data_IF_904779078382
#
_entry.id   IF_904779078382
#
_cell.length_a   1.000
_cell.length_b   1.000
_cell.length_c   1.000
_cell.angle_alpha   90.00
_cell.angle_beta   90.00
_cell.angle_gamma   90.00
#
_symmetry.space_group_name_H-M   'P 1'
#
loop_
_entity.id
_entity.type
_entity.pdbx_description
1 polymer ?
#
# COMPACT_ATOMS: atom_id res chain seq x y z
N UNK A 1 -11.05 -15.49 17.52
CA UNK A 1 -9.33 -15.10 18.11
C UNK A 1 -9.78 -14.21 18.72
N UNK A 2 -10.18 -13.10 19.81
CA UNK A 2 -9.48 -12.77 20.75
C UNK A 2 -9.37 -14.04 21.90
N UNK A 3 -10.14 -14.87 22.16
CA UNK A 3 -10.37 -15.60 23.30
C UNK A 3 -9.52 -16.49 23.41
N UNK A 4 -8.78 -16.93 22.00
CA UNK A 4 -7.97 -18.15 22.17
C UNK A 4 -6.59 -17.63 21.00
N UNK A 5 -6.35 -16.80 20.85
CA UNK A 5 -5.32 -15.89 20.43
C UNK A 5 -4.71 -15.08 21.37
N UNK A 6 -3.90 -13.94 20.08
CA UNK A 6 -3.21 -12.69 20.45
C UNK A 6 -4.37 -11.25 20.52
N UNK A 7 -3.76 -10.59 21.52
CA UNK A 7 -4.95 -9.19 21.31
C UNK A 7 -3.84 -8.08 21.61
N UNK A 8 -4.03 -6.92 20.94
CA UNK A 8 -3.65 -5.58 21.49
C UNK A 8 -5.09 -5.13 22.21
N UNK A 9 -4.79 -3.81 22.87
CA UNK A 9 -6.16 -3.21 23.51
C UNK A 9 -6.10 -2.31 22.07
N UNK A 10 -5.05 -1.23 21.63
CA UNK A 10 -5.14 -1.00 20.12
C UNK A 10 -4.26 -1.03 19.58
N UNK A 11 -4.36 -0.73 18.04
CA UNK A 11 -2.69 -0.15 17.13
C UNK A 11 -2.97 1.11 16.71
N UNK A 12 -1.64 1.96 17.48
CA UNK A 12 -1.98 3.42 16.91
C UNK A 12 -1.74 3.20 14.96
N UNK A 13 -2.43 3.93 13.83
CA UNK A 13 -1.83 4.24 12.65
C UNK A 13 -1.45 5.54 12.53
N UNK A 14 -0.95 5.48 11.55
CA UNK A 14 0.16 6.34 10.92
C UNK A 14 -0.51 7.74 10.55
N UNK A 15 -0.35 9.23 11.09
CA UNK A 15 -0.69 10.34 10.56
C UNK A 15 -0.35 10.71 9.30
N UNK A 16 -1.25 11.02 8.16
CA UNK A 16 -2.74 11.18 8.45
C UNK A 16 -3.15 9.96 8.78
N UNK A 17 -4.78 9.58 9.52
CA UNK A 17 -5.32 8.71 9.86
C UNK A 17 -6.40 8.45 8.53
N UNK A 18 -5.95 8.31 7.10
CA UNK A 18 -6.37 7.99 5.93
C UNK A 18 -6.10 6.19 5.58
N UNK A 19 -7.20 6.14 4.90
CA UNK A 19 -7.08 4.91 4.13
C UNK A 19 -5.85 4.37 3.65
N UNK A 20 -5.27 5.22 2.05
CA UNK A 20 -4.19 4.97 1.63
C UNK A 20 -2.49 4.83 2.46
N UNK A 21 -2.80 5.76 3.09
CA UNK A 21 -1.38 6.14 3.79
C UNK A 21 -1.17 4.80 5.27
N UNK A 22 -2.46 4.80 5.84
CA UNK A 22 -2.24 3.83 6.73
C UNK A 22 -2.19 1.94 6.25
N UNK A 23 -3.03 1.77 5.61
CA UNK A 23 -2.54 0.24 4.79
C UNK A 23 -1.45 0.06 4.23
N UNK A 24 -0.68 1.33 3.25
CA UNK A 24 0.79 0.95 2.84
C UNK A 24 1.47 1.19 3.93
N UNK A 25 1.82 1.90 4.98
CA UNK A 25 2.39 2.05 6.43
C UNK A 25 2.05 0.30 6.95
N UNK A 26 0.92 0.00 6.99
CA UNK A 26 0.79 -1.74 7.59
C UNK A 26 1.67 -2.55 6.22
N UNK A 27 1.91 -2.45 4.98
CA UNK A 27 2.20 -3.51 4.13
C UNK A 27 3.85 -3.04 3.94
N UNK A 28 4.10 -1.97 4.07
CA UNK A 28 5.87 -1.56 3.92
C UNK A 28 6.63 -1.55 5.16
N UNK A 29 6.16 -1.39 6.30
CA UNK A 29 6.90 -0.47 7.77
C UNK A 29 7.17 0.82 8.03
N UNK A 30 6.92 1.10 6.93
CA UNK A 30 7.56 2.85 6.54
C UNK A 30 6.31 3.77 6.90
N UNK A 31 6.99 4.99 7.17
CA UNK A 31 6.31 6.26 7.74
C UNK A 31 5.38 6.55 5.89
N UNK A 32 4.37 7.55 6.47
CA UNK A 32 4.01 8.20 4.82
C UNK A 32 4.81 8.85 4.30
N UNK A 33 5.75 9.96 5.09
CA UNK A 33 6.56 10.90 4.11
C UNK A 33 7.52 9.73 3.32
N UNK A 34 7.84 8.50 4.15
CA UNK A 34 9.03 7.65 3.06
C UNK A 34 8.44 7.04 2.23
N UNK A 35 7.17 6.36 2.76
CA UNK A 35 6.65 5.60 1.21
C UNK A 35 6.00 6.76 0.10
N UNK A 36 5.79 8.03 0.53
CA UNK A 36 5.39 8.84 -0.56
C UNK A 36 3.80 8.93 -0.69
N UNK A 37 3.34 8.11 -0.01
CA UNK A 37 1.60 8.47 0.39
C UNK A 37 1.33 8.74 1.51
N UNK A 38 0.66 10.45 1.30
CA UNK A 38 1.02 11.10 2.16
C UNK A 38 -1.01 11.04 2.30
N UNK A 39 -1.82 11.08 1.66
CA UNK A 39 -3.09 11.03 1.63
C UNK A 39 -3.59 10.53 0.73
N UNK A 40 -4.97 10.31 0.57
CA UNK A 40 -5.81 9.61 -0.62
C UNK A 40 -5.74 10.26 -1.80
N UNK A 41 -5.57 11.73 -1.39
CA UNK A 41 -5.38 13.06 -3.21
C UNK A 41 -4.40 13.63 -2.59
N UNK A 42 -3.05 13.75 -3.35
CA UNK A 42 -1.78 14.36 -3.41
C UNK A 42 -1.43 15.13 -4.81
N UNK A 43 -0.75 16.08 -4.36
CA UNK A 43 -0.42 17.00 -5.11
C UNK A 43 1.23 16.42 -5.18
N UNK A 44 1.93 16.01 -6.92
CA UNK A 44 3.17 15.97 -6.75
C UNK A 44 3.88 17.03 -7.90
N UNK A 45 4.55 17.61 -8.27
CA UNK A 45 4.87 18.99 -8.96
C UNK A 45 5.52 18.09 -10.27
N UNK A 46 6.57 17.50 -9.32
CA UNK A 46 7.26 16.41 -11.00
C UNK A 46 6.76 15.55 -11.00
N UNK A 47 5.70 15.05 -10.75
CA UNK A 47 4.79 13.59 -12.01
C UNK A 47 3.65 14.70 -12.55
N UNK A 48 2.73 15.59 -11.75
CA UNK A 48 1.74 15.94 -12.39
C UNK A 48 1.26 17.81 -12.21
N UNK A 49 0.59 18.23 -12.75
CA UNK A 49 0.17 19.79 -12.64
C UNK A 49 -0.92 20.06 -11.43
N UNK A 50 -1.27 18.59 -11.11
CA UNK A 50 -2.52 18.40 -10.47
C UNK A 50 -3.01 17.35 -9.60
N UNK A 51 -4.00 17.53 -8.92
CA UNK A 51 -4.37 16.58 -7.53
C UNK A 51 -4.34 15.48 -8.36
N UNK A 52 -4.18 14.31 -7.91
CA UNK A 52 -4.20 13.22 -8.47
C UNK A 52 -4.90 12.08 -7.03
N UNK A 53 -6.03 11.47 -7.37
CA UNK A 53 -6.56 10.19 -6.21
C UNK A 53 -6.01 9.13 -6.46
N UNK A 54 -4.80 8.69 -5.07
CA UNK A 54 -4.16 7.75 -5.27
C UNK A 54 -5.35 6.41 -5.38
N UNK A 55 -6.29 7.09 -5.40
CA UNK A 55 -7.31 5.11 -4.87
C UNK A 55 -7.78 5.17 -6.00
N UNK A 56 -7.53 5.52 -7.44
CA UNK A 56 -7.26 5.49 -8.98
C UNK A 56 -6.68 5.01 -9.86
N UNK A 57 -5.23 5.42 -9.10
CA UNK A 57 -4.54 5.24 -10.05
C UNK A 57 -3.05 3.95 -9.46
N UNK A 58 -2.67 3.30 -10.78
CA UNK A 58 -1.82 2.25 -10.22
C UNK A 58 -0.33 2.51 -10.88
N UNK A 59 -0.07 3.60 -11.01
CA UNK A 59 1.08 4.74 -11.20
C UNK A 59 1.96 4.46 -10.47
N UNK A 60 2.88 3.26 -10.52
CA UNK A 60 3.71 2.71 -9.73
C UNK A 60 4.82 3.83 -9.26
N UNK A 61 4.80 5.20 -9.73
CA UNK A 61 5.89 6.27 -9.37
C UNK A 61 5.51 6.97 -7.76
N UNK A 62 3.91 6.76 -7.89
CA UNK A 62 3.60 6.91 -6.45
C UNK A 62 4.14 5.94 -4.93
N UNK A 63 4.37 5.18 -5.60
CA UNK A 63 4.52 4.22 -4.30
C UNK A 63 6.09 3.76 -3.89
N UNK A 64 6.34 4.18 -2.90
CA UNK A 64 8.09 4.03 -2.82
C UNK A 64 7.83 2.77 -1.36
N UNK A 65 8.87 2.67 -1.33
CA UNK A 65 9.11 1.10 -0.40
C UNK A 65 8.82 -0.04 -1.15
N UNK A 66 8.67 -1.06 -0.40
CA UNK A 66 9.04 -2.63 -0.75
C UNK A 66 7.66 -3.23 0.14
N UNK A 67 6.51 -3.66 -0.43
CA UNK A 67 5.69 -3.87 0.47
C UNK A 67 5.87 -5.57 0.72
N UNK A 68 5.13 -6.02 1.67
CA UNK A 68 5.54 -7.48 2.55
C UNK A 68 5.57 -8.41 1.29
N UNK A 69 4.34 -8.42 0.22
CA UNK A 69 4.66 -9.37 -0.97
C UNK A 69 5.41 -9.30 -2.17
N UNK A 70 5.90 -8.51 -2.29
CA UNK A 70 7.07 -8.30 -3.07
C UNK A 70 8.13 -8.89 -2.43
N UNK A 71 8.37 -8.65 -1.21
CA UNK A 71 9.52 -9.23 -0.66
C UNK A 71 9.39 -10.89 -1.08
N UNK A 72 8.46 -11.25 -0.47
CA UNK A 72 7.64 -12.88 -0.50
C UNK A 72 8.20 -13.29 -2.02
N UNK A 73 7.31 -12.67 -2.43
CA UNK A 73 7.42 -12.93 -4.26
C UNK A 73 9.18 -12.84 -4.55
N UNK A 74 10.13 -12.17 -4.19
CA UNK A 74 11.26 -12.63 -4.54
C UNK A 74 12.15 -13.22 -3.94
N UNK A 75 11.28 -13.86 -2.83
CA UNK A 75 11.55 -15.00 -2.24
C UNK A 75 11.14 -16.78 -2.66
N UNK A 76 10.61 -15.84 -4.07
CA UNK A 76 10.22 -17.17 -4.55
C UNK A 76 8.69 -17.73 -4.18
N UNK A 77 8.12 -17.34 -2.81
CA UNK A 77 7.15 -17.68 -2.05
C UNK A 77 5.63 -16.77 -2.84
N UNK A 78 4.79 -17.91 -3.62
CA UNK A 78 3.62 -17.22 -4.12
C UNK A 78 2.50 -16.58 -2.65
N UNK A 79 1.92 -15.47 -3.00
CA UNK A 79 1.16 -14.39 -2.32
C UNK A 79 0.18 -14.29 -3.43
N UNK A 80 -0.98 -13.89 -2.65
CA UNK A 80 -2.24 -13.27 -3.34
C UNK A 80 -2.65 -12.06 -2.54
N UNK A 81 -3.39 -11.60 -3.66
CA UNK A 81 -3.56 -10.50 -2.88
C UNK A 81 -5.28 -10.20 -3.35
N UNK A 82 -5.86 -9.83 -1.91
CA UNK A 82 -7.54 -9.39 -2.29
C UNK A 82 -7.72 -8.24 -1.83
N UNK A 83 -7.97 -6.93 -2.57
CA UNK A 83 -8.38 -5.61 -2.74
C UNK A 83 -7.52 -4.67 -1.38
N UNK A 84 -6.20 -5.45 -1.13
CA UNK A 84 -5.71 -4.54 -0.64
C UNK A 84 -5.00 -3.46 -1.66
N UNK A 85 -4.83 -1.85 -0.82
CA UNK A 85 -4.86 -0.98 -1.35
C UNK A 85 -2.98 -1.23 -1.93
N UNK A 86 -2.86 -0.73 -2.96
CA UNK A 86 -1.64 -0.65 -4.12
C UNK A 86 -1.20 -2.37 -4.32
N UNK A 87 -2.04 -3.15 -4.15
CA UNK A 87 -1.75 -4.40 -4.33
C UNK A 87 -1.54 -4.81 -5.79
N UNK A 88 -2.14 -3.83 -6.62
CA UNK A 88 -2.25 -4.01 -8.17
C UNK A 88 -0.89 -2.87 -8.71
N UNK A 89 -0.26 -2.00 -8.53
CA UNK A 89 0.36 -1.02 -8.57
C UNK A 89 1.73 -1.94 -8.98
N UNK A 90 2.39 -1.81 -9.85
CA UNK A 90 3.47 -2.30 -10.07
C UNK A 90 5.24 -1.91 -9.31
N UNK A 91 5.03 -1.99 -8.00
CA UNK A 91 5.95 -1.61 -7.30
C UNK A 91 7.18 -2.48 -7.71
N UNK A 92 8.13 -1.54 -7.89
CA UNK A 92 9.44 -2.51 -8.27
C UNK A 92 9.51 -3.53 -9.48
N UNK A 93 8.32 -3.73 -10.04
CA UNK A 93 9.03 -4.34 -11.58
C UNK A 93 8.49 -5.59 -11.07
N UNK A 94 7.49 -6.27 -10.19
CA UNK A 94 6.96 -7.10 -9.51
C UNK A 94 5.83 -6.89 -9.23
N UNK A 95 4.83 -8.12 -9.71
CA UNK A 95 3.53 -8.49 -9.93
C UNK A 95 2.87 -9.33 -8.53
N UNK A 96 2.20 -9.27 -8.06
CA UNK A 96 2.05 -10.89 -7.21
C UNK A 96 1.34 -11.93 -8.27
N UNK A 97 1.68 -13.52 -7.61
CA UNK A 97 1.04 -14.12 -8.58
C UNK A 97 -0.29 -13.92 -8.65
N UNK A 98 -0.84 -13.16 -7.73
CA UNK A 98 -2.65 -13.41 -8.11
C UNK A 98 -2.97 -12.20 -7.10
N UNK A 99 -3.93 -11.52 -8.21
CA UNK A 99 -4.14 -10.23 -7.57
C UNK A 99 -5.67 -10.02 -7.80
N UNK A 100 -6.51 -9.55 -6.83
CA UNK A 100 -8.21 -8.80 -7.03
C UNK A 100 -7.94 -7.64 -6.80
N UNK A 101 -8.34 -6.75 -7.80
CA UNK A 101 -8.52 -5.44 -7.81
C UNK A 101 -9.61 -4.43 -7.50
N UNK A 102 -10.29 -3.42 -7.37
CA UNK A 102 -11.34 -2.76 -7.64
C UNK A 102 -11.34 -2.65 -9.13
N UNK A 103 -12.51 -2.93 -10.11
CA UNK A 103 -12.60 -1.96 -11.25
C UNK A 103 -13.64 -1.44 -10.56
N UNK A 104 -13.51 0.08 -10.78
CA UNK A 104 -13.90 1.12 -10.55
C UNK A 104 -14.11 2.08 -12.03
#
# INVERSE_FOLDING_TARGET
MAKCGTTAEYMYGTYPTKTFPNHYSIATGLYPESHGIVDNVIYDNQFKTNFIDIRKTNEAQYFNGIPIWNVLGQQNITTACLFWPACDSLVNGTVLFLVFSFKI
#
